data_IF_952989170270
#
_entry.id   IF_952989170270
#
_cell.length_a   1.000
_cell.length_b   1.000
_cell.length_c   1.000
_cell.angle_alpha   90.00
_cell.angle_beta   90.00
_cell.angle_gamma   90.00
#
_symmetry.space_group_name_H-M   'P 1'
#
loop_
_entity.id
_entity.type
_entity.pdbx_description
1 polymer ?
#
# COMPACT_ATOMS: atom_id res chain seq x y z
N UNK A 1 25.79 8.67 7.03
CA UNK A 1 25.93 7.53 5.76
C UNK A 1 24.31 8.06 5.45
N UNK A 2 24.08 7.79 4.31
CA UNK A 2 23.15 7.71 3.36
C UNK A 2 21.43 7.67 4.15
N UNK A 3 20.28 8.18 4.12
CA UNK A 3 19.04 7.41 4.73
C UNK A 3 18.63 6.73 2.67
N UNK A 4 18.08 5.70 2.99
CA UNK A 4 16.55 5.00 1.92
C UNK A 4 15.54 6.37 2.07
N UNK A 5 15.13 6.25 1.20
CA UNK A 5 13.66 7.06 0.97
C UNK A 5 12.79 6.45 2.40
N UNK A 6 12.64 5.39 2.50
CA UNK A 6 11.73 4.75 4.09
C UNK A 6 11.93 5.64 5.27
N UNK A 7 13.58 5.13 4.90
CA UNK A 7 14.11 6.08 6.41
C UNK A 7 13.86 7.15 6.48
N UNK A 8 14.27 8.55 5.09
CA UNK A 8 13.67 9.81 5.62
C UNK A 8 12.96 9.87 6.07
N UNK A 9 10.98 9.32 4.99
CA UNK A 9 10.02 9.66 5.81
C UNK A 9 9.63 9.11 7.10
N UNK A 10 10.29 8.18 7.77
CA UNK A 10 10.18 7.34 8.76
C UNK A 10 11.02 8.47 9.68
N UNK A 11 12.17 9.41 9.75
CA UNK A 11 12.76 10.18 10.32
C UNK A 11 11.97 11.29 10.55
N UNK A 12 11.32 11.66 9.63
CA UNK A 12 10.86 12.91 9.66
C UNK A 12 9.31 13.21 10.54
N UNK A 13 8.69 11.91 10.29
CA UNK A 13 7.65 11.53 11.11
C UNK A 13 7.74 11.39 12.78
N UNK A 14 9.19 11.17 12.64
CA UNK A 14 9.60 10.44 14.07
C UNK A 14 9.93 11.60 14.93
N UNK A 15 10.16 13.29 13.96
CA UNK A 15 10.73 14.28 14.58
C UNK A 15 12.39 14.32 14.77
N UNK A 16 12.96 12.98 14.36
CA UNK A 16 14.63 12.93 14.22
C UNK A 16 15.01 13.54 13.13
N UNK A 17 16.22 13.85 12.71
CA UNK A 17 17.25 14.16 12.12
C UNK A 17 17.67 12.89 11.23
N UNK A 18 17.65 11.53 11.54
CA UNK A 18 18.00 10.59 10.95
C UNK A 18 17.28 8.94 12.15
N UNK A 19 17.15 8.02 11.12
CA UNK A 19 16.68 6.98 11.88
C UNK A 19 17.80 6.12 10.95
N UNK A 20 17.35 4.93 11.87
CA UNK A 20 18.63 3.38 11.46
C UNK A 20 17.58 2.34 11.40
N UNK A 21 17.57 0.91 10.13
CA UNK A 21 17.59 -0.32 10.29
C UNK A 21 17.26 -0.44 11.62
N UNK A 22 16.06 -1.20 11.63
CA UNK A 22 16.74 -2.18 13.50
C UNK A 22 15.62 -1.17 14.26
N UNK A 23 15.97 0.27 14.41
CA UNK A 23 15.33 1.27 15.55
C UNK A 23 13.80 1.01 15.44
N UNK A 24 13.43 0.95 16.89
CA UNK A 24 11.88 1.36 16.85
C UNK A 24 11.91 2.49 17.66
N UNK A 25 10.81 3.39 16.60
CA UNK A 25 10.19 4.36 16.87
C UNK A 25 8.56 4.83 16.59
N UNK A 26 8.72 6.24 17.81
CA UNK A 26 6.98 6.48 16.98
C UNK A 26 6.74 7.65 15.92
N UNK A 27 6.29 7.17 15.03
CA UNK A 27 6.03 7.88 14.08
C UNK A 27 4.43 8.46 14.04
N UNK A 28 4.66 9.64 13.57
CA UNK A 28 2.88 10.80 13.25
C UNK A 28 2.79 9.79 11.83
N UNK A 29 0.91 9.71 11.92
CA UNK A 29 0.01 9.21 11.15
C UNK A 29 -0.55 10.25 9.89
N UNK A 30 -0.32 9.91 9.22
CA UNK A 30 -0.82 11.19 8.20
C UNK A 30 -2.80 10.55 8.03
N UNK A 31 -2.46 9.13 7.69
CA UNK A 31 -3.59 9.07 7.22
C UNK A 31 -4.24 7.51 7.71
N UNK A 32 -4.73 6.69 8.62
CA UNK A 32 -5.55 5.89 9.08
C UNK A 32 -6.83 5.45 7.79
N UNK A 33 -6.57 4.03 7.24
CA UNK A 33 -7.95 3.55 6.05
C UNK A 33 -8.05 2.21 7.24
N UNK A 34 -9.40 1.86 7.48
CA UNK A 34 -10.25 0.90 7.48
C UNK A 34 -11.45 0.31 6.51
N UNK A 35 -12.08 -0.67 6.63
CA UNK A 35 -12.92 -1.07 5.49
C UNK A 35 -14.36 -1.82 6.84
N UNK A 36 -14.90 -2.40 5.74
CA UNK A 36 -15.95 -3.34 6.49
C UNK A 36 -15.89 -4.70 7.13
N UNK A 37 -14.23 -5.03 7.13
CA UNK A 37 -14.27 -6.68 7.66
C UNK A 37 -13.68 -5.84 8.81
N UNK A 38 -12.23 -4.90 9.21
CA UNK A 38 -11.64 -4.93 10.27
C UNK A 38 -12.05 -3.96 10.69
N UNK A 39 -12.86 -2.56 10.14
CA UNK A 39 -13.23 -1.51 10.65
C UNK A 39 -13.97 -1.69 12.18
N UNK A 40 -14.85 -2.70 12.27
CA UNK A 40 -15.97 -2.52 13.22
C UNK A 40 -15.31 -3.58 14.73
N UNK A 41 -14.14 -4.09 13.99
CA UNK A 41 -13.60 -4.59 15.31
C UNK A 41 -12.15 -3.68 15.96
N UNK A 42 -12.10 -2.60 15.07
CA UNK A 42 -11.12 -1.82 15.40
C UNK A 42 -11.87 -0.72 16.03
N UNK A 43 -13.23 -0.45 16.16
CA UNK A 43 -13.75 0.79 16.53
C UNK A 43 -14.61 0.54 18.03
N UNK A 44 -14.62 -0.98 18.14
CA UNK A 44 -14.92 -1.40 19.20
C UNK A 44 -13.66 -1.86 20.30
N UNK A 45 -12.52 -2.15 20.06
CA UNK A 45 -11.27 -1.44 20.91
C UNK A 45 -11.33 -0.15 21.00
N UNK A 46 -11.24 1.00 19.97
CA UNK A 46 -11.33 2.07 20.42
C UNK A 46 -11.58 2.40 21.54
N UNK A 47 -13.63 2.41 21.22
CA UNK A 47 -14.21 2.81 22.58
C UNK A 47 -13.91 1.91 23.73
N UNK A 48 -13.37 0.75 23.73
CA UNK A 48 -12.81 -0.07 24.80
C UNK A 48 -12.03 0.68 25.70
N UNK A 49 -10.89 0.81 24.80
CA UNK A 49 -9.72 1.86 25.65
C UNK A 49 -9.32 3.10 25.47
N UNK A 50 -10.38 3.62 24.65
CA UNK A 50 -10.05 5.06 24.93
C UNK A 50 -11.27 5.79 25.49
N UNK A 51 -12.01 4.99 25.58
CA UNK A 51 -13.90 5.50 25.90
C UNK A 51 -14.42 5.33 25.36
N UNK A 52 -16.35 5.74 25.80
CA UNK A 52 -17.58 5.56 24.52
C UNK A 52 -17.66 6.26 23.63
N UNK A 53 -16.94 7.88 24.64
CA UNK A 53 -17.07 9.41 24.25
C UNK A 53 -16.00 9.78 23.63
N UNK A 54 -15.56 9.11 23.19
CA UNK A 54 -13.92 9.41 22.77
C UNK A 54 -13.94 9.96 21.48
N UNK A 55 -13.22 11.05 21.01
CA UNK A 55 -13.34 11.41 19.60
C UNK A 55 -11.14 10.78 19.20
N UNK A 56 -12.23 10.53 17.49
CA UNK A 56 -10.80 10.49 16.81
C UNK A 56 -9.81 11.70 16.69
N UNK A 57 -8.62 11.05 17.09
CA UNK A 57 -7.01 12.22 17.25
C UNK A 57 -7.46 12.89 15.79
N UNK A 58 -7.53 13.15 14.52
CA UNK A 58 -7.82 13.59 13.63
C UNK A 58 -9.23 13.21 12.68
N UNK A 59 -9.67 13.81 12.84
CA UNK A 59 -10.94 13.31 11.35
C UNK A 59 -10.91 13.72 10.38
N UNK A 60 -9.62 14.45 9.53
CA UNK A 60 -9.38 14.95 8.10
C UNK A 60 -8.34 13.59 7.99
N UNK A 61 -8.04 12.86 8.93
CA UNK A 61 -6.85 11.89 8.99
C UNK A 61 -6.99 10.45 8.60
N UNK A 62 -8.80 10.30 9.34
CA UNK A 62 -9.58 8.99 9.20
C UNK A 62 -9.92 8.74 7.30
N UNK A 63 -10.04 7.76 7.05
CA UNK A 63 -10.62 6.97 5.67
C UNK A 63 -11.24 6.17 5.99
N UNK A 64 -12.75 5.64 6.04
CA UNK A 64 -13.41 4.77 6.02
C UNK A 64 -14.14 4.13 4.61
N UNK A 65 -13.59 2.92 3.91
CA UNK A 65 -13.94 2.56 2.80
C UNK A 65 -14.59 1.04 2.12
N UNK A 66 -15.51 1.09 2.55
CA UNK A 66 -16.48 -0.48 2.89
C UNK A 66 -16.51 -0.72 1.40
N UNK A 67 -15.57 -2.03 1.15
CA UNK A 67 -15.04 -2.77 -0.38
C UNK A 67 -15.48 -4.41 -0.24
N UNK A 68 -15.19 -4.87 0.54
CA UNK A 68 -14.81 -6.56 0.90
C UNK A 68 -16.29 -7.25 0.85
N UNK A 69 -16.92 -6.86 1.52
CA UNK A 69 -18.43 -7.35 1.81
C UNK A 69 -19.77 -6.73 1.71
N UNK A 70 -19.67 -6.02 0.61
CA UNK A 70 -20.65 -5.06 -0.51
C UNK A 70 -21.68 -6.02 -1.28
N UNK A 71 -22.84 -5.41 -1.74
CA UNK A 71 -23.70 -6.09 -2.82
C UNK A 71 -23.96 -7.59 -2.03
N UNK A 72 -23.87 -7.78 -0.85
CA UNK A 72 -24.29 -9.13 -0.69
C UNK A 72 -25.90 -9.65 0.03
N UNK A 73 -26.58 -10.29 0.26
CA UNK A 73 -27.78 -10.81 0.96
C UNK A 73 -27.19 -10.75 2.34
N UNK A 74 -26.11 -10.86 2.78
CA UNK A 74 -25.37 -11.49 3.99
C UNK A 74 -25.99 -10.31 5.04
N UNK A 75 -26.59 -10.66 6.61
CA UNK A 75 -27.32 -9.52 7.26
C UNK A 75 -25.65 -8.91 8.00
N UNK A 76 -24.70 -10.02 8.56
CA UNK A 76 -23.61 -9.81 8.82
C UNK A 76 -22.82 -8.86 8.48
N UNK A 77 -22.80 -8.90 7.17
CA UNK A 77 -21.74 -7.97 6.18
C UNK A 77 -22.51 -6.80 5.90
N UNK A 78 -24.03 -6.19 6.47
CA UNK A 78 -25.05 -5.29 6.16
C UNK A 78 -24.48 -4.46 7.63
N UNK A 79 -24.93 -5.36 8.63
CA UNK A 79 -24.33 -5.13 10.12
C UNK A 79 -23.24 -4.15 10.18
N UNK A 80 -22.03 -4.76 9.53
CA UNK A 80 -20.62 -3.82 9.45
C UNK A 80 -20.62 -2.98 9.08
N UNK A 81 -21.25 -2.61 7.81
CA UNK A 81 -21.24 -1.46 7.15
C UNK A 81 -22.18 -0.43 8.07
N UNK A 82 -23.49 -1.06 8.56
CA UNK A 82 -24.14 0.34 9.83
C UNK A 82 -23.29 0.78 10.93
N UNK A 83 -21.94 -0.30 11.67
CA UNK A 83 -21.47 0.03 12.44
C UNK A 83 -20.27 1.30 12.06
N UNK A 84 -19.91 1.02 10.47
CA UNK A 84 -19.43 2.09 10.04
C UNK A 84 -19.91 3.37 9.73
N UNK A 85 -21.39 3.35 9.72
CA UNK A 85 -22.02 4.58 9.13
C UNK A 85 -22.45 5.41 10.77
N UNK A 86 -22.61 4.51 11.45
CA UNK A 86 -23.05 5.16 12.73
C UNK A 86 -21.67 5.94 13.33
N UNK A 87 -20.56 4.98 13.15
CA UNK A 87 -19.28 5.45 13.84
C UNK A 87 -18.96 6.78 12.63
N UNK A 88 -18.97 6.51 11.89
CA UNK A 88 -18.39 8.06 10.65
C UNK A 88 -19.54 9.30 10.91
N UNK A 89 -20.85 9.06 11.07
CA UNK A 89 -21.66 10.25 11.56
C UNK A 89 -21.82 10.29 12.93
N UNK A 90 -21.12 9.70 14.09
CA UNK A 90 -21.12 9.84 15.44
C UNK A 90 -19.78 10.54 15.71
N UNK A 91 -18.74 10.21 15.22
CA UNK A 91 -17.15 10.92 14.94
C UNK A 91 -16.72 12.20 13.86
N UNK A 92 -18.13 12.69 13.17
CA UNK A 92 -18.10 13.78 12.23
C UNK A 92 -17.25 13.21 10.92
N UNK A 93 -16.92 12.37 10.09
CA UNK A 93 -15.68 12.00 9.39
C UNK A 93 -16.29 11.94 8.37
N UNK A 94 -15.86 13.32 7.29
CA UNK A 94 -15.48 13.55 6.39
C UNK A 94 -15.54 12.66 4.83
N UNK A 95 -14.37 11.61 5.16
CA UNK A 95 -13.75 10.94 4.34
C UNK A 95 -14.77 8.97 4.54
N UNK A 96 -16.18 9.05 4.78
CA UNK A 96 -16.63 7.70 4.87
C UNK A 96 -17.07 7.93 3.65
N UNK A 97 -16.79 6.83 2.49
CA UNK A 97 -17.58 5.85 1.27
C UNK A 97 -18.40 5.19 1.54
N UNK A 98 -19.62 5.63 1.59
CA UNK A 98 -20.67 5.15 1.66
C UNK A 98 -21.22 4.01 0.56
N UNK A 99 -21.47 2.89 0.85
CA UNK A 99 -21.82 1.92 -0.10
C UNK A 99 -23.40 2.31 -0.46
N UNK A 100 -24.10 2.28 -2.14
CA UNK A 100 -25.01 3.06 -2.52
C UNK A 100 -25.47 4.13 -1.95
N UNK A 101 -24.27 5.25 -2.03
CA UNK A 101 -24.30 6.45 -2.47
C UNK A 101 -23.22 6.91 -3.68
N UNK A 102 -23.02 7.96 -4.48
CA UNK A 102 -23.13 8.78 -5.16
C UNK A 102 -21.18 8.93 -4.59
N UNK A 103 -20.75 9.12 -3.91
CA UNK A 103 -19.47 8.46 -3.00
C UNK A 103 -18.77 7.86 -2.79
N UNK A 104 -19.55 6.77 -3.13
CA UNK A 104 -19.02 5.13 -3.00
C UNK A 104 -17.92 4.95 -4.30
N UNK A 105 -16.36 4.55 -4.01
CA UNK A 105 -15.09 4.12 -4.38
C UNK A 105 -14.74 2.96 -4.96
N UNK A 106 -15.58 2.07 -4.45
CA UNK A 106 -15.20 0.62 -5.20
C UNK A 106 -13.81 0.17 -3.94
N UNK A 107 -12.69 -0.72 -4.97
CA UNK A 107 -11.33 -1.16 -3.97
C UNK A 107 -10.83 -0.28 -2.99
N UNK A 108 -10.71 -0.20 -1.98
CA UNK A 108 -10.05 0.23 -1.17
C UNK A 108 -8.84 1.17 -1.12
N UNK A 109 -7.89 0.34 -2.18
CA UNK A 109 -6.28 1.07 -2.14
C UNK A 109 -6.41 1.73 -3.46
N UNK A 110 -7.77 1.78 -4.57
CA UNK A 110 -7.82 2.48 -5.53
C UNK A 110 -8.85 4.07 -5.25
N UNK A 111 -9.70 3.41 -4.53
CA UNK A 111 -10.36 4.99 -3.70
C UNK A 111 -9.29 5.42 -2.96
N UNK A 112 -8.60 5.46 -2.52
CA UNK A 112 -7.16 5.85 -1.87
C UNK A 112 -6.67 6.70 -2.97
N UNK A 113 -6.40 6.32 -3.70
CA UNK A 113 -5.44 6.82 -4.74
C UNK A 113 -6.45 8.16 -5.57
N UNK A 114 -7.73 7.61 -6.03
CA UNK A 114 -8.40 8.29 -6.38
C UNK A 114 -9.07 9.82 -6.12
N UNK A 115 -9.25 9.85 -4.56
CA UNK A 115 -9.59 10.55 -3.87
C UNK A 115 -8.71 11.61 -2.98
N UNK A 116 -7.49 11.21 -3.70
CA UNK A 116 -6.18 12.76 -3.06
C UNK A 116 -5.45 11.81 -2.04
N UNK A 117 -5.65 10.51 -1.28
CA UNK A 117 -5.08 10.44 -0.15
C UNK A 117 -3.58 9.98 0.29
N UNK A 118 -3.27 9.53 -1.21
CA UNK A 118 -1.85 9.24 -1.43
C UNK A 118 -1.12 10.45 -1.91
N UNK A 119 -0.28 10.77 -1.02
CA UNK A 119 0.56 12.33 -1.54
C UNK A 119 1.74 11.62 -1.27
N UNK A 120 3.38 12.35 -1.88
CA UNK A 120 4.60 11.67 -1.61
C UNK A 120 4.80 11.98 -0.19
N UNK A 121 5.98 11.18 0.31
CA UNK A 121 6.71 11.81 1.58
C UNK A 121 5.83 11.54 2.91
N UNK A 122 4.46 10.94 2.82
CA UNK A 122 3.32 11.22 4.01
C UNK A 122 3.72 9.43 4.73
N UNK A 123 2.92 8.75 5.74
CA UNK A 123 2.80 7.88 6.52
C UNK A 123 1.41 7.88 6.79
N UNK A 124 1.19 6.68 5.41
CA UNK A 124 -0.47 5.88 5.40
C UNK A 124 -0.39 4.43 6.43
N UNK A 125 -1.04 3.94 7.30
CA UNK A 125 -1.43 2.60 7.89
C UNK A 125 -2.85 2.40 7.49
N UNK A 126 -3.29 0.58 6.98
CA UNK A 126 -4.47 0.19 6.89
C UNK A 126 -4.46 -0.57 7.37
N UNK A 127 -6.03 -1.24 7.59
CA UNK A 127 -6.34 -2.53 8.66
C UNK A 127 -6.19 -3.32 7.04
N UNK A 128 -5.67 -3.18 6.34
CA UNK A 128 -5.94 -4.21 5.05
C UNK A 128 -4.07 -4.83 4.38
N UNK A 129 -4.19 -6.20 4.30
CA UNK A 129 -2.55 -6.00 3.82
C UNK A 129 -1.95 -5.49 3.00
N UNK A 130 -2.62 -5.51 1.55
CA UNK A 130 -2.18 -4.55 0.47
C UNK A 130 -2.31 -2.92 0.64
N UNK A 131 -2.39 -2.38 1.85
CA UNK A 131 -1.79 -1.25 2.21
C UNK A 131 -0.61 -0.66 1.44
N UNK A 132 0.59 -1.47 1.38
CA UNK A 132 1.52 -1.25 0.66
C UNK A 132 1.61 -0.88 -0.87
N UNK A 133 0.39 -0.82 -1.27
CA UNK A 133 0.02 -0.10 -2.43
C UNK A 133 0.50 1.29 -2.77
N UNK A 134 0.05 1.86 -1.67
CA UNK A 134 0.16 3.45 -1.55
C UNK A 134 1.77 4.32 -1.25
N UNK A 135 2.45 2.64 -1.16
CA UNK A 135 3.84 3.38 -1.90
C UNK A 135 4.45 3.84 -3.57
N UNK A 136 3.28 3.10 -4.50
CA UNK A 136 3.87 3.69 -4.99
C UNK A 136 3.41 5.18 -5.64
N UNK A 137 3.26 6.03 -4.81
CA UNK A 137 3.28 7.21 -4.72
C UNK A 137 4.75 8.13 -3.44
N UNK A 138 4.91 7.05 -3.44
CA UNK A 138 6.51 8.00 -2.54
C UNK A 138 5.98 7.75 -1.11
N UNK A 139 5.21 7.03 -1.17
CA UNK A 139 4.77 6.78 0.77
C UNK A 139 5.45 5.78 1.53
N UNK A 140 5.56 6.06 2.87
CA UNK A 140 5.65 4.69 3.67
C UNK A 140 3.94 4.46 3.93
N UNK A 141 3.56 3.20 3.49
CA UNK A 141 2.18 2.51 3.74
C UNK A 141 2.33 1.48 4.04
N UNK A 142 1.70 0.64 4.80
CA UNK A 142 1.64 -0.95 5.77
C UNK A 142 0.26 -1.46 5.96
N UNK A 143 0.06 -2.86 5.84
CA UNK A 143 -1.00 -3.16 7.05
C UNK A 143 -0.45 -3.33 8.35
N UNK A 144 -1.20 -3.09 9.23
CA UNK A 144 -1.77 -2.98 10.43
C UNK A 144 -3.00 -4.04 11.30
N UNK A 145 -3.27 -4.42 12.21
CA UNK A 145 -4.19 -4.80 13.03
C UNK A 145 -4.98 -4.40 13.89
N UNK A 146 -6.07 -4.48 14.21
CA UNK A 146 -7.09 -4.19 14.54
C UNK A 146 -6.84 -3.19 16.17
N UNK A 147 -5.64 -3.59 16.84
CA UNK A 147 -5.78 -2.84 17.69
C UNK A 147 -4.46 -1.51 17.45
N UNK A 148 -3.85 -1.85 16.49
CA UNK A 148 -2.95 -0.69 16.13
C UNK A 148 -3.34 0.13 15.46
N UNK A 149 -4.80 0.23 14.68
CA UNK A 149 -5.40 1.12 14.39
C UNK A 149 -6.49 1.54 15.41
N UNK A 150 -6.66 0.85 16.38
CA UNK A 150 -7.29 1.78 17.49
C UNK A 150 -6.23 2.64 18.45
N UNK A 151 -5.17 2.34 18.51
CA UNK A 151 -4.31 2.76 19.12
C UNK A 151 -4.06 4.23 18.25
N UNK A 152 -4.47 4.17 16.78
CA UNK A 152 -4.05 5.26 15.63
C UNK A 152 -5.17 5.75 15.95
N UNK A 153 -6.49 5.00 16.08
CA UNK A 153 -7.73 6.55 16.34
C UNK A 153 -7.56 7.21 17.70
N UNK A 154 -6.93 6.88 18.46
CA UNK A 154 -7.06 7.56 19.79
C UNK A 154 -5.74 8.59 20.02
N UNK A 155 -4.78 8.35 19.00
CA UNK A 155 -3.35 9.29 19.30
C UNK A 155 -2.34 9.84 18.52
N UNK A 156 -3.04 9.04 17.10
CA UNK A 156 -2.51 10.00 15.81
C UNK A 156 -0.92 9.12 15.63
N UNK A 157 -0.75 7.76 16.48
CA UNK A 157 0.63 7.50 16.26
C UNK A 157 0.90 6.20 16.49
N UNK A 158 2.11 5.29 15.89
CA UNK A 158 2.48 4.15 16.00
C UNK A 158 3.37 4.34 16.30
N UNK A 159 4.26 2.59 16.70
CA UNK A 159 5.29 2.19 17.17
C UNK A 159 5.90 1.44 16.28
N UNK A 160 7.06 1.74 15.87
CA UNK A 160 7.17 1.27 14.37
C UNK A 160 8.89 1.01 14.28
N UNK A 161 8.80 -0.58 13.77
CA UNK A 161 10.50 -0.69 13.85
C UNK A 161 10.83 -0.55 11.93
N UNK A 162 11.88 0.57 12.27
CA UNK A 162 12.39 1.02 10.70
C UNK A 162 13.02 -0.42 10.14
N UNK A 163 12.33 -0.80 8.58
CA UNK A 163 12.94 -1.50 7.85
C UNK A 163 13.97 -1.16 7.32
N UNK A 164 15.26 -2.73 7.13
CA UNK A 164 15.85 -2.83 5.86
C UNK A 164 15.25 -2.33 4.55
N UNK A 165 16.36 -1.88 3.76
CA UNK A 165 15.72 -1.97 2.12
C UNK A 165 16.20 -2.58 1.12
N UNK A 166 15.26 -3.38 0.95
CA UNK A 166 16.07 -4.09 -0.47
C UNK A 166 15.45 -3.40 -2.27
N UNK A 167 16.46 -3.01 -2.85
CA UNK A 167 16.67 -2.32 -4.37
C UNK A 167 16.53 -3.33 -5.25
N UNK A 168 15.25 -3.30 -6.05
CA UNK A 168 15.47 -3.46 -7.19
C UNK A 168 15.35 -3.15 -8.10
N UNK A 169 16.68 -2.87 -9.06
CA UNK A 169 16.43 -1.69 -10.40
C UNK A 169 16.44 -2.71 -11.56
N UNK A 170 15.48 -1.77 -12.81
CA UNK A 170 15.46 -2.22 -13.90
C UNK A 170 15.89 -1.60 -14.77
N UNK A 171 16.83 -1.90 -15.56
CA UNK A 171 17.45 -0.87 -16.68
C UNK A 171 16.83 -1.02 -18.22
N UNK A 172 17.02 -0.45 -19.15
CA UNK A 172 16.37 -0.81 -20.02
C UNK A 172 14.83 -0.60 -20.79
N UNK A 173 14.01 -1.22 -21.18
CA UNK A 173 12.44 -0.78 -21.78
C UNK A 173 11.57 -1.99 -21.47
N UNK A 174 10.66 -2.21 -20.65
CA UNK A 174 9.64 -3.47 -20.58
C UNK A 174 9.32 -3.24 -22.03
N UNK A 175 9.61 -4.44 -23.11
CA UNK A 175 8.73 -4.90 -23.49
C UNK A 175 7.38 -4.38 -23.56
N UNK A 176 6.59 -4.21 -25.19
CA UNK A 176 5.58 -3.89 -25.03
C UNK A 176 4.02 -4.96 -24.52
N UNK A 177 4.46 -5.66 -24.64
CA UNK A 177 3.28 -6.91 -23.77
C UNK A 177 3.74 -7.46 -22.53
N UNK A 178 5.05 -6.64 -21.86
CA UNK A 178 5.30 -6.81 -20.55
C UNK A 178 4.65 -6.14 -19.67
N UNK A 179 3.80 -6.45 -18.74
CA UNK A 179 2.96 -5.30 -17.69
C UNK A 179 3.79 -5.09 -16.55
N UNK A 180 3.75 -3.84 -15.72
CA UNK A 180 4.05 -4.39 -13.77
C UNK A 180 3.58 -6.12 -13.13
N UNK A 181 2.51 -6.36 -13.76
CA UNK A 181 1.95 -7.28 -12.85
C UNK A 181 3.34 -9.19 -13.66
N UNK A 182 3.88 -8.96 -14.73
CA UNK A 182 4.79 -9.86 -14.50
C UNK A 182 6.33 -9.37 -14.30
N UNK A 183 6.14 -7.64 -13.73
CA UNK A 183 8.08 -7.73 -13.05
C UNK A 183 7.29 -8.18 -12.25
N UNK A 184 6.62 -8.11 -10.91
CA UNK A 184 6.42 -8.12 -9.92
C UNK A 184 6.49 -9.89 -9.74
N UNK A 185 5.97 -10.18 -10.47
CA UNK A 185 5.73 -12.25 -10.40
C UNK A 185 7.34 -12.66 -10.62
N UNK A 186 8.06 -12.24 -11.53
CA UNK A 186 9.37 -12.37 -11.76
C UNK A 186 9.95 -12.09 -10.36
N UNK A 187 10.16 -11.06 -9.75
CA UNK A 187 10.76 -10.86 -8.65
C UNK A 187 10.43 -11.31 -7.44
N UNK A 188 9.26 -11.98 -7.33
CA UNK A 188 8.68 -12.51 -6.25
C UNK A 188 8.90 -14.33 -6.21
N UNK A 189 8.80 -14.41 -7.77
CA UNK A 189 9.76 -16.11 -7.92
C UNK A 189 11.06 -15.50 -7.81
N UNK A 190 11.52 -14.74 -8.02
CA UNK A 190 13.42 -14.86 -7.19
C UNK A 190 13.60 -15.21 -6.24
N UNK A 191 12.84 -14.33 -5.26
CA UNK A 191 13.19 -14.15 -3.94
C UNK A 191 12.28 -15.21 -2.73
N UNK A 192 11.41 -15.53 -3.49
CA UNK A 192 10.62 -16.16 -2.87
C UNK A 192 8.60 -15.64 -2.00
N UNK A 193 8.09 -15.95 -1.03
CA UNK A 193 7.08 -15.71 -0.54
C UNK A 193 7.61 -15.03 1.14
N UNK A 194 8.76 -15.46 1.47
CA UNK A 194 9.49 -14.54 2.73
C UNK A 194 10.58 -14.09 2.48
N UNK A 195 11.08 -13.71 1.21
CA UNK A 195 12.46 -13.28 0.67
C UNK A 195 12.95 -12.00 0.71
N UNK A 196 11.49 -10.66 1.11
CA UNK A 196 11.14 -9.66 1.91
C UNK A 196 10.57 -9.45 3.24
N UNK A 197 10.87 -10.39 4.18
CA UNK A 197 10.11 -10.21 5.03
C UNK A 197 10.89 -9.26 6.04
N UNK A 198 9.31 -8.21 6.87
CA UNK A 198 10.22 -7.33 7.29
C UNK A 198 11.01 -6.07 6.59
N UNK A 199 11.50 -5.69 5.29
CA UNK A 199 12.52 -5.32 4.37
C UNK A 199 11.06 -4.08 3.50
N UNK A 200 11.87 -2.97 3.40
CA UNK A 200 11.08 -2.43 2.06
C UNK A 200 11.62 -2.83 0.74
N UNK A 201 10.55 -2.87 -0.23
CA UNK A 201 10.60 -3.25 -1.49
C UNK A 201 11.25 -2.08 -2.10
N UNK A 202 12.31 -1.54 -2.35
CA UNK A 202 12.08 -0.19 -3.21
C UNK A 202 12.51 -0.69 -4.62
N UNK A 203 11.28 0.03 -5.39
CA UNK A 203 11.58 -0.11 -6.83
C UNK A 203 12.31 1.42 -7.76
N UNK A 204 13.37 0.99 -8.49
CA UNK A 204 13.93 1.62 -9.24
C UNK A 204 14.35 1.42 -10.81
N UNK A 205 14.93 2.26 -11.06
CA UNK A 205 15.71 2.52 -12.78
C UNK A 205 14.56 2.91 -13.65
N UNK A 206 15.40 3.18 -14.57
CA UNK A 206 14.61 4.09 -16.10
C UNK A 206 13.07 2.96 -16.36
N UNK A 207 13.32 1.67 -16.30
CA UNK A 207 12.25 1.35 -16.86
C UNK A 207 10.97 1.57 -15.89
N UNK A 208 11.22 1.47 -14.50
CA UNK A 208 10.52 1.39 -13.77
C UNK A 208 9.69 3.14 -13.47
N UNK A 209 10.41 4.13 -13.75
CA UNK A 209 10.11 4.96 -13.99
C UNK A 209 8.98 5.93 -14.98
N UNK A 210 9.32 4.87 -16.21
CA UNK A 210 8.42 4.98 -17.29
C UNK A 210 6.82 4.46 -17.65
N UNK A 211 6.79 3.74 -16.14
CA UNK A 211 5.56 2.79 -15.85
C UNK A 211 4.49 4.19 -15.53
N UNK A 212 3.09 3.98 -15.80
CA UNK A 212 1.97 4.71 -15.60
C UNK A 212 1.46 4.87 -13.85
N UNK A 213 0.88 5.80 -13.34
CA UNK A 213 0.60 5.22 -11.43
C UNK A 213 0.27 4.27 -11.54
N UNK A 214 -1.13 3.60 -12.35
CA UNK A 214 -1.78 2.29 -11.99
C UNK A 214 -0.53 1.11 -11.94
N UNK A 215 0.75 1.30 -13.01
CA UNK A 215 1.15 -0.27 -13.12
C UNK A 215 2.25 0.09 -11.95
N UNK A 216 2.53 1.48 -11.17
CA UNK A 216 3.54 1.42 -10.22
C UNK A 216 2.54 1.13 -9.10
N UNK A 217 1.54 0.86 -9.01
CA UNK A 217 0.44 0.80 -7.55
C UNK A 217 0.32 -0.79 -7.73
N UNK A 218 0.14 -1.78 -9.36
CA UNK A 218 0.80 -3.15 -9.25
C UNK A 218 1.54 -3.40 -9.07
N UNK A 219 3.25 -2.66 -8.77
CA UNK A 219 4.67 -3.42 -8.46
C UNK A 219 4.04 -3.05 -6.63
N UNK A 220 3.42 -2.16 -6.37
CA UNK A 220 3.58 -1.95 -4.94
C UNK A 220 2.88 -2.95 -4.06
N UNK A 221 1.76 -2.89 -4.26
CA UNK A 221 0.27 -3.81 -4.12
C UNK A 221 0.98 -5.20 -3.77
N UNK A 222 1.65 -5.83 -4.47
CA UNK A 222 1.73 -7.28 -3.98
C UNK A 222 3.36 -7.22 -3.54
N UNK A 223 3.88 -6.48 -3.03
CA UNK A 223 5.12 -6.65 -1.99
C UNK A 223 4.75 -7.30 -0.43
N UNK A 224 3.40 -7.45 -0.08
CA UNK A 224 3.31 -8.41 0.71
C UNK A 224 3.39 -9.86 -0.02
N UNK A 225 3.27 -10.28 -0.59
CA UNK A 225 3.35 -11.72 -1.16
C UNK A 225 4.38 -12.08 -0.99
N UNK A 226 5.71 -10.93 -1.04
CA UNK A 226 7.13 -11.37 -0.61
C UNK A 226 7.27 -11.66 0.55
N UNK A 227 6.51 -10.84 2.04
CA UNK A 227 6.45 -10.86 3.20
C UNK A 227 7.02 -9.05 3.40
N UNK A 228 7.40 -8.44 2.51
CA UNK A 228 7.27 -6.94 2.25
C UNK A 228 6.76 -6.00 3.30
N UNK A 229 7.36 -5.49 3.97
CA UNK A 229 6.85 -4.50 5.38
C UNK A 229 6.22 -3.39 4.32
N UNK A 230 6.56 -2.74 3.25
CA UNK A 230 6.29 -1.93 2.40
C UNK A 230 7.00 -2.05 0.87
N UNK A 231 6.32 -1.48 0.01
CA UNK A 231 6.82 -1.03 -1.24
C UNK A 231 6.93 0.22 -1.32
N UNK A 232 7.56 0.64 -2.33
CA UNK A 232 8.10 2.28 -2.37
C UNK A 232 8.45 2.29 -3.42
N UNK A 233 8.36 3.63 -4.45
CA UNK A 233 8.58 4.23 -5.48
C UNK A 233 9.06 5.57 -5.54
N UNK A 234 10.15 6.27 -5.73
CA UNK A 234 10.21 7.69 -5.72
C UNK A 234 9.43 8.49 -6.28
N UNK A 235 8.94 9.69 -5.95
CA UNK A 235 7.96 10.33 -6.78
C UNK A 235 8.48 11.37 -7.67
N UNK A 236 7.85 11.19 -9.12
CA UNK A 236 8.62 11.93 -10.13
C UNK A 236 7.46 12.74 -10.58
N UNK A 237 7.40 13.51 -11.65
CA UNK A 237 6.78 14.18 -12.97
C UNK A 237 5.57 13.63 -12.93
N UNK A 238 5.33 11.67 -13.55
CA UNK A 238 4.03 11.21 -13.20
C UNK A 238 3.05 11.39 -12.22
N UNK A 239 3.72 11.28 -10.91
CA UNK A 239 3.56 10.74 -9.54
C UNK A 239 2.87 12.22 -9.26
N UNK A 240 3.46 13.19 -9.46
CA UNK A 240 3.03 14.53 -8.47
C UNK A 240 2.20 14.88 -10.08
N UNK A 241 1.66 14.95 -10.94
CA UNK A 241 0.81 15.26 -12.45
C UNK A 241 -0.68 14.41 -11.44
N UNK A 242 -0.49 13.20 -11.55
CA UNK A 242 -1.66 11.96 -10.67
C UNK A 242 -2.13 12.80 -9.45
N UNK A 243 -1.42 13.30 -8.40
CA UNK A 243 -1.62 13.43 -7.36
C UNK A 243 -2.56 15.30 -7.25
N UNK A 244 -1.66 15.96 -7.79
CA UNK A 244 -2.07 17.37 -8.38
C UNK A 244 -3.51 17.21 -9.08
N UNK A 245 -3.74 16.04 -9.52
CA UNK A 245 -5.43 16.75 -10.01
C UNK A 245 -6.18 16.07 -9.55
N UNK A 246 -6.32 15.79 -8.33
CA UNK A 246 -6.67 15.19 -7.03
C UNK A 246 -7.04 15.87 -5.15
N UNK A 247 -5.63 16.32 -5.50
CA UNK A 247 -5.77 17.21 -4.24
C UNK A 247 -4.43 18.36 -4.31
N UNK A 248 -5.22 19.78 -3.69
CA UNK A 248 -4.76 21.01 -3.59
C UNK A 248 -3.48 20.62 -1.63
N UNK A 249 -4.03 19.60 -1.40
CA UNK A 249 -3.12 19.39 0.00
C UNK A 249 -1.54 19.47 -0.42
N UNK A 250 -0.64 20.03 1.15
CA UNK A 250 0.44 20.15 0.51
C UNK A 250 1.16 18.92 1.48
N UNK A 251 2.56 18.48 0.46
CA UNK A 251 2.87 17.44 0.56
C UNK A 251 4.84 17.66 0.02
N UNK A 252 5.52 16.75 0.82
CA UNK A 252 6.99 16.70 0.72
C UNK A 252 7.14 15.56 -0.39
N UNK A 253 7.95 15.83 -1.32
CA UNK A 253 8.59 14.87 -2.44
C UNK A 253 10.27 14.47 -1.67
N UNK A 254 10.52 13.25 -1.26
CA UNK A 254 11.74 13.01 -0.72
C UNK A 254 12.47 11.56 -1.96
N UNK A 255 13.94 11.77 -2.02
CA UNK A 255 14.61 10.63 -2.33
C UNK A 255 15.58 10.07 -1.63
N UNK A 256 15.95 8.90 -1.72
CA UNK A 256 17.26 8.36 -1.64
C UNK A 256 18.21 8.99 -1.53
N UNK A 257 19.26 8.88 -0.10
CA UNK A 257 20.42 9.75 -0.35
C UNK A 257 21.67 9.21 -1.40
N UNK A 258 22.61 9.58 -2.31
CA UNK A 258 23.35 9.08 -3.07
C UNK A 258 24.10 8.03 -2.63
N UNK A 259 24.57 8.40 -1.42
CA UNK A 259 25.34 6.91 -0.27
C UNK A 259 24.50 5.80 0.43
N UNK A 260 23.40 6.64 0.18
CA UNK A 260 22.26 5.34 1.33
C UNK A 260 22.57 3.74 1.13
N UNK A 261 22.39 3.29 2.11
CA UNK A 261 22.62 1.56 2.39
C UNK A 261 21.80 0.93 1.93
N UNK A 262 21.59 -0.28 1.32
CA UNK A 262 20.67 -1.38 1.12
C UNK A 262 21.07 -2.60 1.46
N UNK A 263 19.85 -3.23 2.11
CA UNK A 263 20.56 -5.08 2.18
C UNK A 263 21.08 -6.05 1.56
N UNK A 264 20.11 -5.51 0.05
CA UNK A 264 20.27 -6.33 -0.78
C UNK A 264 20.01 -5.41 -2.38
N UNK A 265 20.75 -5.46 -3.07
CA UNK A 265 20.35 -4.96 -4.45
C UNK A 265 20.24 -5.70 -5.29
N UNK A 266 19.45 -5.78 -6.42
CA UNK A 266 19.30 -6.51 -7.64
C UNK A 266 18.90 -5.83 -8.77
N UNK A 267 19.81 -5.61 -10.01
CA UNK A 267 19.64 -5.08 -11.34
C UNK A 267 18.92 -6.22 -12.11
N UNK A 268 18.07 -5.68 -12.99
CA UNK A 268 17.48 -6.61 -14.15
C UNK A 268 17.43 -5.45 -15.25
N UNK A 269 18.10 -6.60 -16.44
CA UNK A 269 17.32 -6.14 -17.99
C UNK A 269 15.90 -6.16 -18.10
N UNK A 270 15.36 -4.97 -18.22
CA UNK A 270 13.62 -4.63 -18.45
C UNK A 270 13.56 -5.50 -19.87
N UNK A 271 14.41 -5.60 -20.80
CA UNK A 271 14.16 -6.16 -22.18
C UNK A 271 14.44 -7.32 -22.58
N UNK A 272 15.14 -8.06 -21.34
CA UNK A 272 15.01 -10.19 -21.04
C UNK A 272 13.88 -10.15 -20.23
N UNK A 273 13.02 -9.38 -19.98
CA UNK A 273 11.48 -10.09 -18.99
C UNK A 273 10.83 -10.94 -20.26
N UNK A 274 9.93 -11.87 -19.94
CA UNK A 274 8.99 -12.82 -20.32
C UNK A 274 8.02 -12.66 -19.82
N UNK A 275 7.17 -13.09 -20.47
CA UNK A 275 5.43 -13.17 -19.21
C UNK A 275 5.12 -13.94 -18.61
N UNK A 276 4.53 -13.86 -17.28
CA UNK A 276 5.23 -14.67 -16.00
C UNK A 276 3.35 -14.49 -15.70
N UNK A 277 3.45 -16.30 -15.04
CA UNK A 277 2.20 -17.00 -14.67
C UNK A 277 2.72 -17.44 -13.14
N UNK A 278 1.76 -16.94 -12.37
CA UNK A 278 2.29 -17.66 -10.93
C UNK A 278 1.52 -18.64 -11.16
N UNK A 279 1.84 -20.45 -11.16
CA UNK A 279 1.08 -21.29 -11.18
C UNK A 279 0.31 -21.81 -9.55
N UNK A 280 -0.33 -22.71 -9.07
CA UNK A 280 -0.40 -23.18 -7.92
C UNK A 280 0.07 -24.24 -7.57
N UNK A 281 0.35 -23.41 -5.86
CA UNK A 281 -0.79 -22.99 -4.94
C UNK A 281 0.08 -21.19 -4.01
N UNK A 282 1.04 -21.03 -5.17
CA UNK A 282 1.57 -20.13 -4.05
C UNK A 282 2.36 -18.81 -5.19
N UNK A 283 2.10 -17.61 -4.91
CA UNK A 283 2.74 -16.91 -5.56
C UNK A 283 4.07 -16.48 -6.36
N UNK A 284 4.98 -17.17 -5.43
CA UNK A 284 6.39 -17.55 -6.12
C UNK A 284 6.47 -18.61 -7.26
N UNK A 285 5.45 -19.56 -6.93
CA UNK A 285 5.82 -20.45 -8.15
C UNK A 285 5.20 -20.00 -9.50
N UNK A 286 6.18 -19.15 -9.99
CA UNK A 286 6.32 -18.54 -11.41
C UNK A 286 6.78 -19.88 -12.42
N UNK A 287 6.35 -19.61 -13.22
CA UNK A 287 6.48 -19.98 -14.85
C UNK A 287 6.02 -19.08 -15.67
N UNK A 288 7.29 -19.03 -16.83
CA UNK A 288 6.61 -18.39 -18.27
C UNK A 288 5.52 -18.80 -18.99
N UNK A 289 4.78 -17.73 -19.59
CA UNK A 289 3.52 -18.35 -20.36
C UNK A 289 4.05 -19.78 -21.44
N UNK A 290 5.19 -19.70 -21.65
CA UNK A 290 5.52 -20.41 -22.51
C UNK A 290 5.60 -21.82 -21.67
N UNK A 291 6.00 -21.96 -20.78
CA UNK A 291 6.19 -23.54 -19.55
C UNK A 291 4.64 -23.64 -19.68
N UNK A 292 3.65 -22.83 -19.58
CA UNK A 292 2.24 -23.25 -19.23
C UNK A 292 1.34 -23.43 -20.67
N UNK A 293 1.94 -23.81 -21.39
CA UNK A 293 1.52 -24.01 -22.97
C UNK A 293 0.44 -25.05 -23.07
N UNK A 294 -1.11 -25.11 -23.20
CA UNK A 294 -1.95 -26.05 -23.24
C UNK A 294 -2.55 -26.56 -21.94
N UNK A 295 -2.19 -25.38 -21.04
CA UNK A 295 -3.17 -25.45 -19.95
C UNK A 295 -4.30 -24.93 -20.07
N UNK A 296 -5.34 -25.97 -19.96
CA UNK A 296 -6.81 -26.04 -20.03
C UNK A 296 -7.56 -24.73 -19.24
N UNK A 297 -7.94 -23.30 -19.81
CA UNK A 297 -8.75 -22.44 -18.77
C UNK A 297 -10.37 -22.82 -18.71
N UNK A 298 -10.66 -23.14 -17.85
CA UNK A 298 -12.53 -23.13 -17.89
C UNK A 298 -13.07 -21.71 -17.11
N UNK A 299 -12.05 -21.25 -16.80
CA UNK A 299 -12.70 -19.40 -16.45
C UNK A 299 -11.34 -18.68 -16.24
N UNK A 300 -12.13 -17.77 -16.24
CA UNK A 300 -10.87 -16.01 -16.21
C UNK A 300 -11.65 -14.81 -15.68
N UNK A 301 -10.70 -14.04 -14.68
CA UNK A 301 -11.28 -12.89 -13.80
C UNK A 301 -10.25 -12.25 -14.27
N UNK A 302 -11.19 -10.90 -14.70
CA UNK A 302 -10.36 -9.31 -14.95
C UNK A 302 -10.30 -8.43 -14.25
N UNK A 303 -10.01 -7.71 -13.67
CA UNK A 303 -9.89 -6.87 -12.51
C UNK A 303 -10.05 -6.94 -11.04
N UNK A 304 -8.99 -6.41 -10.06
CA UNK A 304 -8.90 -7.18 -8.87
C UNK A 304 -7.84 -5.72 -8.40
N UNK A 305 -7.43 -5.47 -6.69
CA UNK A 305 -7.22 -4.22 -6.29
C UNK A 305 -5.98 -4.17 -7.19
N UNK A 306 -5.17 -5.97 -7.92
CA UNK A 306 -4.30 -5.56 -8.51
C UNK A 306 -4.25 -4.77 -10.10
N UNK A 307 -5.19 -5.71 -10.69
CA UNK A 307 -5.10 -5.90 -12.19
C UNK A 307 -6.47 -5.05 -12.92
N UNK A 308 -7.16 -4.25 -11.55
CA UNK A 308 -8.78 -3.73 -12.25
C UNK A 308 -8.60 -2.31 -12.73
N UNK A 309 -7.56 -1.50 -13.02
CA UNK A 309 -6.95 -0.26 -12.89
C UNK A 309 -7.25 -0.12 -14.40
#
# INVERSE_FOLDING_TARGET
>A
MGMTLTEKILAAHAGKESVRPGENIWVDVDVLMTHDVCGPGTIGIFKEQFGPQARVWDKDKVVIIPDHYIFTADQRAHRNVEILREFAKEQDLPYYYDVGTDRYKGVCHLALAQEGHNRPGEVLFGTDSHTCTSGAFGMFSTGIGNTDAAFILGTGKLWVKVPETMRFEFTGTFPPYIMAKDVILQVIGDIGVDGATYRTMEWAGEAIMKLSMEERMTLCNMAIEAGGKNAIIEADEVTLKYVKERTDKPFRVDRSDPDANYFFKKTYHADDLEPIVAKPHSPDNKATVGECAGVKLDRSYIGSCTGGK
#
